data_IF_511008218238
#
_entry.id   IF_511008218238
#
_cell.length_a   1.000
_cell.length_b   1.000
_cell.length_c   1.000
_cell.angle_alpha   90.00
_cell.angle_beta   90.00
_cell.angle_gamma   90.00
#
_symmetry.space_group_name_H-M   'P 1'
#
loop_
_entity.id
_entity.type
_entity.pdbx_description
1 polymer ?
#
# COMPACT_ATOMS: atom_id res chain seq x y z
N UNK A 1 -11.53 4.61 -17.69
CA UNK A 1 -10.02 5.03 -18.42
C UNK A 1 -9.27 5.74 -17.60
N UNK A 2 -8.12 5.08 -17.45
CA UNK A 2 -7.05 5.36 -16.51
C UNK A 2 -6.04 6.45 -17.59
N UNK A 3 -6.09 7.55 -16.32
CA UNK A 3 -5.21 9.23 -17.10
C UNK A 3 -4.32 9.18 -16.63
N UNK A 4 -3.12 10.09 -16.50
CA UNK A 4 -2.04 10.89 -15.55
C UNK A 4 -2.50 11.48 -14.44
N UNK A 5 -4.03 12.33 -14.35
CA UNK A 5 -4.41 12.65 -13.48
C UNK A 5 -5.76 12.00 -12.32
N UNK A 6 -6.17 10.80 -13.09
CA UNK A 6 -6.52 9.78 -11.82
C UNK A 6 -7.43 9.42 -12.85
N UNK A 7 -9.14 8.85 -12.26
CA UNK A 7 -9.76 7.87 -13.18
C UNK A 7 -10.76 8.43 -13.52
N UNK A 8 -11.08 8.41 -15.36
CA UNK A 8 -12.59 8.74 -16.13
C UNK A 8 -13.19 7.46 -15.56
N UNK A 9 -14.67 7.75 -14.80
CA UNK A 9 -15.51 6.53 -14.76
C UNK A 9 -17.18 7.18 -15.36
N UNK A 10 -17.55 6.21 -16.36
CA UNK A 10 -18.93 6.86 -16.70
C UNK A 10 -20.02 6.35 -16.02
N UNK A 11 -20.92 6.84 -15.32
CA UNK A 11 -21.96 6.62 -14.35
C UNK A 11 -23.69 7.34 -15.35
N UNK A 12 -24.16 5.84 -15.54
CA UNK A 12 -25.10 6.07 -16.77
C UNK A 12 -24.72 6.74 -18.02
N UNK A 13 -25.32 8.40 -17.92
CA UNK A 13 -25.07 9.64 -18.98
C UNK A 13 -23.76 10.28 -18.62
N UNK A 14 -23.32 10.35 -16.97
CA UNK A 14 -22.34 11.35 -16.26
C UNK A 14 -20.94 10.45 -16.81
N UNK A 15 -19.79 12.13 -17.09
CA UNK A 15 -18.38 11.00 -16.79
C UNK A 15 -18.30 11.87 -15.48
N UNK A 16 -17.69 11.08 -15.12
CA UNK A 16 -17.01 11.35 -13.50
C UNK A 16 -15.40 11.17 -13.36
N UNK A 17 -14.93 12.27 -13.38
CA UNK A 17 -13.16 12.17 -13.00
C UNK A 17 -13.23 12.01 -11.12
N UNK A 18 -11.92 10.97 -10.90
CA UNK A 18 -11.74 10.92 -9.84
C UNK A 18 -10.17 11.06 -9.55
N UNK A 19 -9.38 11.83 -9.01
CA UNK A 19 -8.15 12.53 -8.91
C UNK A 19 -7.38 11.49 -7.87
N UNK A 20 -6.22 11.20 -8.26
CA UNK A 20 -5.14 10.10 -7.27
C UNK A 20 -5.21 10.46 -5.63
N UNK A 21 -5.12 11.88 -5.74
CA UNK A 21 -5.62 12.65 -4.34
C UNK A 21 -6.91 12.44 -4.01
N UNK A 22 -8.07 12.42 -4.11
CA UNK A 22 -9.24 11.78 -3.86
C UNK A 22 -9.34 10.28 -3.46
N UNK A 23 -8.42 9.63 -3.99
CA UNK A 23 -8.55 7.80 -3.65
C UNK A 23 -7.89 8.10 -2.31
N UNK A 24 -8.53 7.76 -1.37
CA UNK A 24 -8.41 7.83 0.02
C UNK A 24 -7.95 5.97 0.23
N UNK A 25 -8.43 5.46 -0.66
CA UNK A 25 -7.78 3.67 0.12
C UNK A 25 -7.98 2.94 -1.64
N UNK A 26 -6.69 1.89 -1.69
CA UNK A 26 -7.31 0.59 -2.93
C UNK A 26 -7.17 -0.19 -2.13
N UNK A 27 -8.30 -1.29 -2.21
CA UNK A 27 -8.37 -2.32 -1.38
C UNK A 27 -8.19 -3.85 -2.29
N UNK A 28 -7.06 -4.28 -2.58
CA UNK A 28 -7.39 -5.70 -2.94
C UNK A 28 -7.75 -6.62 -1.91
N UNK A 29 -8.60 -7.75 -2.66
CA UNK A 29 -9.64 -8.92 -1.97
C UNK A 29 -9.89 -9.91 -3.27
N UNK A 30 -10.63 -10.96 -2.63
CA UNK A 30 -11.44 -11.76 -3.74
C UNK A 30 -12.51 -11.32 -4.09
N UNK A 31 -13.08 -11.68 -5.19
CA UNK A 31 -14.43 -11.88 -5.55
C UNK A 31 -14.55 -13.95 -5.38
N UNK A 32 -15.56 -14.43 -5.09
CA UNK A 32 -15.68 -16.26 -5.14
C UNK A 32 -16.34 -15.79 -6.67
N UNK A 33 -15.41 -16.88 -7.73
CA UNK A 33 -16.70 -17.19 -8.51
C UNK A 33 -17.36 -18.51 -8.27
N UNK A 34 -18.00 -19.02 -8.78
CA UNK A 34 -19.02 -20.09 -8.76
C UNK A 34 -18.36 -21.35 -9.69
N UNK A 35 -17.49 -21.33 -10.16
CA UNK A 35 -16.25 -21.83 -10.24
C UNK A 35 -14.51 -22.33 -10.41
N UNK A 36 -14.43 -22.04 -8.93
CA UNK A 36 -13.42 -23.07 -8.80
C UNK A 36 -11.84 -21.67 -8.73
N UNK A 37 -11.93 -20.58 -9.30
CA UNK A 37 -10.54 -19.57 -9.13
C UNK A 37 -11.26 -18.37 -8.44
N UNK A 38 -10.55 -18.47 -7.43
CA UNK A 38 -11.40 -16.51 -6.78
C UNK A 38 -10.37 -15.79 -7.62
N UNK A 39 -10.92 -14.78 -8.22
CA UNK A 39 -10.33 -13.48 -8.85
C UNK A 39 -10.03 -12.25 -8.07
N UNK A 40 -8.89 -11.92 -8.52
CA UNK A 40 -8.49 -10.54 -7.40
C UNK A 40 -9.27 -9.67 -8.04
N UNK A 41 -9.74 -8.66 -7.05
CA UNK A 41 -10.44 -7.86 -7.44
C UNK A 41 -9.84 -6.55 -6.59
N UNK A 42 -10.53 -5.28 -7.63
CA UNK A 42 -9.77 -4.07 -6.39
C UNK A 42 -11.04 -3.08 -6.19
N UNK A 43 -10.68 -2.25 -5.14
CA UNK A 43 -11.63 -1.73 -4.37
C UNK A 43 -11.06 -0.45 -3.85
N UNK A 44 -11.40 0.30 -4.84
CA UNK A 44 -11.11 1.88 -4.56
C UNK A 44 -12.19 2.83 -3.95
N UNK A 45 -11.28 3.67 -2.59
CA UNK A 45 -12.65 4.28 -2.01
C UNK A 45 -11.86 5.87 -2.68
N UNK A 46 -12.60 6.82 -2.45
CA UNK A 46 -12.37 8.16 -2.92
C UNK A 46 -13.12 8.89 -1.44
N UNK A 47 -12.84 9.94 -1.30
CA UNK A 47 -12.74 11.06 0.10
C UNK A 47 -14.77 11.55 -0.30
N UNK A 48 -15.26 11.52 -1.93
CA UNK A 48 -16.23 11.82 -2.18
C UNK A 48 -16.54 11.30 -3.62
N UNK A 49 -17.01 10.16 -3.84
CA UNK A 49 -17.26 9.27 -4.51
C UNK A 49 -17.44 7.75 -4.40
N UNK A 50 -18.32 7.05 -5.30
CA UNK A 50 -18.83 5.70 -4.69
C UNK A 50 -17.56 4.78 -4.69
N UNK A 51 -17.50 3.51 -4.21
CA UNK A 51 -16.78 2.18 -4.07
C UNK A 51 -16.42 2.36 -5.65
N UNK A 52 -15.23 2.47 -5.88
CA UNK A 52 -15.61 1.62 -7.64
C UNK A 52 -14.85 0.09 -7.05
N UNK A 53 -15.38 -1.02 -8.10
CA UNK A 53 -14.71 -1.87 -8.16
C UNK A 53 -14.15 -2.71 -9.60
N UNK A 54 -12.68 -2.76 -9.28
CA UNK A 54 -12.30 -2.95 -10.57
C UNK A 54 -11.90 -4.64 -10.92
N UNK A 55 -11.64 -5.13 -12.21
CA UNK A 55 -11.05 -6.51 -12.13
C UNK A 55 -9.30 -6.10 -11.42
N UNK A 56 -8.79 -7.58 -11.80
CA UNK A 56 -7.22 -7.56 -11.47
C UNK A 56 -6.43 -6.62 -12.51
N UNK A 57 -6.87 -6.47 -13.99
CA UNK A 57 -6.26 -6.40 -15.09
C UNK A 57 -6.47 -4.33 -14.56
N UNK A 58 -7.54 -3.92 -14.52
CA UNK A 58 -7.34 -2.56 -13.98
C UNK A 58 -7.16 -2.31 -12.78
N UNK A 59 -7.71 -2.68 -12.12
CA UNK A 59 -7.44 -2.37 -10.66
C UNK A 59 -5.67 -2.37 -10.43
N UNK A 60 -4.67 -3.60 -10.83
CA UNK A 60 -3.11 -3.31 -10.82
C UNK A 60 -2.35 -2.56 -11.53
N UNK A 61 -3.30 -1.72 -13.02
CA UNK A 61 -2.93 -0.53 -13.05
C UNK A 61 -3.19 1.08 -12.57
N UNK A 62 -4.32 0.85 -12.12
CA UNK A 62 -4.94 2.16 -11.12
C UNK A 62 -4.23 1.86 -9.89
N UNK A 63 -3.35 1.05 -9.26
CA UNK A 63 -3.10 0.89 -7.96
C UNK A 63 -1.66 1.39 -8.16
N UNK A 64 -0.87 0.60 -9.43
CA UNK A 64 0.53 1.20 -9.65
C UNK A 64 0.48 2.57 -10.68
N UNK A 65 -0.55 3.40 -10.75
CA UNK A 65 -0.36 4.94 -10.85
C UNK A 65 -0.62 5.62 -9.60
N UNK A 66 -1.56 5.37 -8.88
CA UNK A 66 -1.78 5.95 -7.56
C UNK A 66 -0.24 6.21 -6.98
N UNK A 67 -0.04 4.66 -7.10
CA UNK A 67 1.72 4.33 -5.91
C UNK A 67 2.36 5.39 -6.76
N UNK A 68 2.91 5.48 -7.93
CA UNK A 68 3.60 6.35 -8.59
C UNK A 68 3.35 8.18 -8.45
N UNK A 69 2.15 8.66 -8.59
CA UNK A 69 1.71 9.64 -8.06
C UNK A 69 1.89 10.03 -6.77
N UNK A 70 1.35 9.29 -5.55
CA UNK A 70 1.33 9.62 -4.00
C UNK A 70 3.06 9.32 -3.62
N UNK A 71 4.05 8.27 -4.20
CA UNK A 71 5.07 8.21 -3.15
C UNK A 71 5.83 9.45 -3.11
N UNK A 72 5.99 10.63 -4.23
CA UNK A 72 7.00 11.65 -4.05
C UNK A 72 6.48 12.48 -2.60
N UNK A 73 5.49 12.93 -2.28
CA UNK A 73 4.86 13.87 -1.63
C UNK A 73 4.95 13.04 -0.45
N UNK A 74 4.60 12.18 -0.03
CA UNK A 74 4.61 11.04 0.77
C UNK A 74 6.14 11.04 1.55
N UNK A 75 7.18 10.83 0.60
CA UNK A 75 8.92 10.86 0.84
C UNK A 75 9.03 12.45 1.35
N UNK A 76 8.62 13.42 0.57
CA UNK A 76 9.24 14.45 0.94
C UNK A 76 8.29 14.97 2.24
N UNK A 77 6.89 14.79 2.69
CA UNK A 77 6.74 14.78 3.59
C UNK A 77 7.16 14.52 5.29
N UNK A 78 7.99 13.01 4.63
CA UNK A 78 8.94 12.32 5.52
C UNK A 78 10.32 13.07 5.67
N UNK A 79 10.31 13.47 4.88
CA UNK A 79 12.22 14.40 4.64
C UNK A 79 12.06 15.68 5.28
N UNK A 80 10.96 16.16 5.56
CA UNK A 80 10.09 16.88 6.72
C UNK A 80 10.72 17.43 7.54
N UNK A 81 10.54 15.86 8.22
CA UNK A 81 10.64 15.38 9.84
C UNK A 81 9.37 15.36 10.75
N UNK A 82 7.93 15.47 9.82
CA UNK A 82 6.88 15.42 9.76
C UNK A 82 7.02 13.77 9.90
N UNK A 83 6.23 13.02 11.12
CA UNK A 83 5.78 11.58 10.85
C UNK A 83 4.56 11.20 9.82
N UNK A 84 5.14 10.87 8.93
CA UNK A 84 4.30 10.33 7.60
C UNK A 84 2.96 8.60 8.24
N UNK A 85 1.65 8.93 8.57
CA UNK A 85 0.58 8.44 8.79
C UNK A 85 -0.04 7.10 7.64
N UNK A 86 0.48 6.53 7.07
CA UNK A 86 0.06 5.46 6.69
C UNK A 86 -0.58 4.14 6.92
N UNK A 87 -2.08 4.58 7.13
CA UNK A 87 -3.23 4.00 8.30
C UNK A 87 -3.17 3.82 9.75
N UNK A 88 -2.55 2.00 9.87
CA UNK A 88 -1.89 1.87 11.19
C UNK A 88 -0.77 2.31 11.36
N UNK A 89 0.35 2.13 10.60
CA UNK A 89 1.51 2.54 10.51
C UNK A 89 1.92 4.06 10.53
N UNK A 90 2.82 4.22 11.42
CA UNK A 90 3.35 5.72 11.17
C UNK A 90 5.25 5.27 11.52
N UNK A 91 5.56 6.42 10.14
CA UNK A 91 6.92 5.94 9.65
C UNK A 91 7.68 7.83 10.21
N UNK A 92 8.43 7.50 10.94
CA UNK A 92 9.28 9.26 11.56
C UNK A 92 11.14 8.61 11.14
N UNK A 93 11.98 9.12 11.19
CA UNK A 93 13.38 9.19 11.32
C UNK A 93 14.27 7.95 12.09
N UNK A 94 13.06 7.45 13.21
CA UNK A 94 13.59 6.49 14.29
C UNK A 94 13.13 4.95 13.64
N UNK A 95 12.20 5.00 13.18
CA UNK A 95 11.81 3.64 12.42
C UNK A 95 10.11 3.43 11.81
N UNK A 96 9.70 2.41 12.04
CA UNK A 96 8.14 2.14 11.51
C UNK A 96 7.55 1.54 13.18
N UNK A 97 6.88 2.26 13.31
CA UNK A 97 5.99 2.58 14.34
C UNK A 97 4.46 1.59 14.18
N UNK A 98 3.96 0.80 14.69
CA UNK A 98 2.68 -0.34 14.84
C UNK A 98 1.98 -0.44 16.07
N UNK A 99 1.25 0.96 16.81
CA UNK A 99 0.98 0.58 17.86
C UNK A 99 2.02 1.66 18.99
N UNK A 100 2.32 1.01 19.83
CA UNK A 100 3.14 0.96 20.82
C UNK A 100 4.44 0.55 20.50
N UNK A 101 4.64 -0.06 19.56
CA UNK A 101 5.73 -0.99 19.08
C UNK A 101 6.69 -0.17 17.69
N UNK A 102 8.03 -0.02 18.32
CA UNK A 102 8.72 0.64 16.99
C UNK A 102 9.71 -0.69 16.71
N UNK A 103 10.18 -0.54 15.22
CA UNK A 103 11.15 -1.31 14.66
C UNK A 103 11.93 0.04 14.02
N UNK A 104 13.12 0.01 14.78
CA UNK A 104 14.13 0.81 13.88
C UNK A 104 14.47 0.40 12.36
N UNK A 105 14.91 1.43 12.20
CA UNK A 105 15.09 1.44 10.54
C UNK A 105 16.58 0.25 9.96
N UNK A 106 17.20 0.02 10.96
CA UNK A 106 18.44 -0.75 10.44
C UNK A 106 18.15 -2.25 11.20
N UNK A 107 17.02 -2.59 12.20
CA UNK A 107 16.44 -4.02 12.11
C UNK A 107 15.46 -4.16 11.36
N UNK A 108 15.48 -3.30 10.18
CA UNK A 108 14.47 -3.92 9.34
C UNK A 108 15.15 -5.31 8.33
N UNK A 109 14.75 -6.30 7.41
CA UNK A 109 15.19 -6.75 7.16
C UNK A 109 14.77 -7.22 5.52
N UNK A 110 13.48 -7.18 5.78
CA UNK A 110 12.96 -7.40 4.16
C UNK A 110 11.22 -6.67 4.48
N UNK A 111 11.03 -6.55 3.36
CA UNK A 111 8.92 -5.99 3.55
C UNK A 111 8.85 -6.50 2.31
N UNK A 112 7.56 -7.60 2.67
CA UNK A 112 7.24 -8.40 1.50
C UNK A 112 5.48 -8.28 1.27
N UNK A 113 5.14 -8.43 -0.16
CA UNK A 113 4.08 -8.59 -0.39
C UNK A 113 3.53 -9.81 -0.78
N UNK A 114 2.54 -10.13 -0.16
CA UNK A 114 2.68 -11.96 -0.63
C UNK A 114 0.65 -12.16 -0.41
N UNK A 115 0.34 -13.32 -0.77
CA UNK A 115 -1.16 -13.40 -0.91
C UNK A 115 -0.94 -14.88 0.51
N UNK A 116 -1.61 -14.51 1.56
CA UNK A 116 -2.43 -16.02 2.33
C UNK A 116 -3.47 -16.61 1.96
N UNK A 117 -3.03 -17.97 1.74
CA UNK A 117 -4.43 -18.74 1.57
C UNK A 117 -4.54 -19.23 2.93
N UNK A 118 -5.60 -18.69 3.42
CA UNK A 118 -6.28 -19.77 4.30
C UNK A 118 -7.50 -20.70 4.01
N UNK A 119 -7.22 -21.35 4.83
CA UNK A 119 -7.82 -23.11 4.61
C UNK A 119 -9.39 -22.98 3.39
N UNK A 120 -9.97 -23.54 2.67
CA UNK A 120 -11.22 -22.70 1.87
C UNK A 120 -10.85 -21.68 1.28
N UNK A 121 -10.31 -21.62 0.34
CA UNK A 121 -10.01 -20.57 -0.87
C UNK A 121 -10.17 -19.04 -0.76
N UNK A 122 -9.90 -18.55 0.73
CA UNK A 122 -9.85 -17.06 1.06
C UNK A 122 -8.31 -16.84 1.03
N UNK A 123 -7.88 -16.16 -0.19
CA UNK A 123 -6.62 -15.44 -0.65
C UNK A 123 -7.06 -13.50 0.14
N UNK A 124 -5.64 -13.39 0.93
CA UNK A 124 -6.02 -11.90 0.83
C UNK A 124 -4.59 -11.24 0.68
N UNK A 125 -4.74 -10.42 0.27
CA UNK A 125 -3.13 -9.48 0.13
C UNK A 125 -2.18 -9.10 1.63
N UNK A 126 -1.52 -9.30 2.28
CA UNK A 126 -0.85 -9.20 3.23
C UNK A 126 0.46 -8.14 2.93
N UNK A 127 0.63 -7.40 3.63
CA UNK A 127 1.95 -6.91 3.72
C UNK A 127 2.95 -7.17 5.27
N UNK A 128 4.00 -7.94 4.68
CA UNK A 128 4.85 -8.43 6.08
C UNK A 128 5.83 -8.27 5.97
N UNK A 129 6.35 -7.35 7.28
CA UNK A 129 7.46 -7.12 7.61
C UNK A 129 8.56 -7.19 8.59
N UNK A 130 9.55 -7.73 8.12
CA UNK A 130 10.66 -9.25 8.84
C UNK A 130 11.28 -8.07 9.66
N UNK A 131 11.96 -8.56 10.82
CA UNK A 131 12.40 -8.10 11.20
C UNK A 131 13.94 -8.58 11.35
N UNK A 132 15.24 -7.71 11.33
CA UNK A 132 16.82 -8.78 11.37
C UNK A 132 17.13 -9.80 12.41
N UNK A 133 17.28 -11.07 11.64
CA UNK A 133 17.56 -12.16 12.78
C UNK A 133 16.08 -12.74 13.59
N UNK A 134 15.28 -12.80 13.49
CA UNK A 134 13.92 -13.26 14.20
C UNK A 134 13.60 -14.39 13.41
N UNK A 135 13.81 -14.17 11.93
CA UNK A 135 13.43 -15.52 11.16
C UNK A 135 11.69 -14.98 11.25
N UNK A 136 11.03 -14.55 11.50
CA UNK A 136 9.72 -14.09 11.71
C UNK A 136 9.19 -12.56 11.45
N UNK A 137 7.45 -12.49 10.61
CA UNK A 137 7.31 -11.32 11.00
C UNK A 137 7.15 -10.58 11.87
N UNK A 138 7.85 -9.58 11.93
CA UNK A 138 7.99 -8.79 13.05
C UNK A 138 6.10 -7.73 13.02
N UNK A 139 5.58 -7.58 11.85
CA UNK A 139 4.20 -7.05 11.49
C UNK A 139 3.93 -7.57 10.62
N UNK A 140 2.46 -8.40 10.59
CA UNK A 140 1.76 -8.49 8.96
C UNK A 140 0.24 -7.94 8.95
N UNK A 141 0.68 -6.84 8.27
CA UNK A 141 -0.95 -5.71 7.48
C UNK A 141 -1.89 -6.36 6.20
N UNK A 142 -2.69 -6.25 7.05
CA UNK A 142 -4.10 -6.13 5.71
C UNK A 142 -4.38 -5.24 5.06
N UNK A 143 -5.24 -5.14 4.06
CA UNK A 143 -5.84 -4.08 3.23
C UNK A 143 -6.70 -3.15 4.24
N UNK A 144 -7.58 -3.63 5.41
CA UNK A 144 -7.74 -3.09 5.81
C UNK A 144 -7.01 -2.08 7.01
N UNK A 145 -5.73 -2.04 7.23
CA UNK A 145 -4.81 -1.45 7.70
C UNK A 145 -3.97 -0.63 7.27
N UNK A 146 -3.92 -0.71 6.08
CA UNK A 146 -3.16 0.49 5.71
C UNK A 146 -4.22 1.15 4.20
N UNK A 147 -3.71 2.56 3.94
CA UNK A 147 -4.71 2.72 2.54
C UNK A 147 -4.35 1.72 1.30
N UNK A 148 -3.24 1.91 0.85
CA UNK A 148 -2.78 0.73 -0.10
C UNK A 148 -1.66 0.11 0.32
N UNK A 149 -1.24 -1.29 0.52
CA UNK A 149 -0.48 -2.00 1.00
C UNK A 149 0.79 -1.92 0.30
N UNK A 150 0.76 -1.54 -0.97
CA UNK A 150 1.49 -1.85 -2.32
C UNK A 150 2.27 0.03 -2.28
N UNK A 151 1.55 0.82 -1.80
CA UNK A 151 1.93 2.10 -2.06
C UNK A 151 3.21 2.22 -0.36
N UNK A 152 2.58 1.53 0.53
CA UNK A 152 3.03 1.15 1.90
C UNK A 152 4.18 0.63 1.85
N UNK A 153 4.42 -0.19 0.91
CA UNK A 153 5.77 -1.47 0.78
C UNK A 153 6.72 -0.20 0.13
N UNK A 154 6.24 -0.02 -0.80
CA UNK A 154 6.94 1.37 -1.83
C UNK A 154 8.05 2.15 -1.20
N UNK A 155 6.76 3.30 -0.07
CA UNK A 155 7.72 4.34 0.85
C UNK A 155 8.16 3.88 1.59
N UNK A 156 8.02 2.47 2.50
CA UNK A 156 9.11 1.77 3.13
C UNK A 156 10.50 1.56 3.03
N UNK A 157 10.55 0.82 1.13
CA UNK A 157 11.83 0.29 0.47
C UNK A 157 12.70 1.64 0.37
N UNK A 158 11.92 2.75 -0.06
CA UNK A 158 12.33 3.54 -0.44
C UNK A 158 13.04 4.62 0.53
N UNK A 159 12.54 4.87 1.47
CA UNK A 159 13.32 5.31 2.70
C UNK A 159 14.40 4.68 3.45
N UNK A 160 14.00 2.73 3.41
CA UNK A 160 14.98 2.28 4.09
C UNK A 160 16.37 2.44 3.10
N UNK A 161 16.43 2.28 1.65
CA UNK A 161 17.19 2.71 0.80
C UNK A 161 18.14 3.55 1.29
N UNK A 162 17.45 4.85 1.40
CA UNK A 162 17.90 6.14 1.69
C UNK A 162 19.03 6.13 3.28
N UNK A 163 18.42 5.75 4.05
CA UNK A 163 18.81 5.13 5.33
C UNK A 163 20.12 4.58 5.35
N UNK A 164 19.95 3.48 4.54
CA UNK A 164 21.53 2.69 3.93
C UNK A 164 22.60 3.20 3.30
N UNK A 165 21.74 4.57 2.62
CA UNK A 165 22.95 4.83 1.57
C UNK A 165 23.74 5.92 2.74
N UNK A 166 22.65 6.26 3.43
CA UNK A 166 23.10 7.65 4.26
C UNK A 166 24.60 7.00 5.97
N UNK A 167 23.98 5.68 6.05
CA UNK A 167 25.21 4.91 7.33
C UNK A 167 26.39 4.29 6.02
N UNK A 168 26.49 4.23 4.73
CA UNK A 168 27.39 3.55 4.03
C UNK A 168 28.75 5.05 3.65
N UNK A 169 28.40 6.08 4.25
CA UNK A 169 29.13 6.93 3.49
C UNK A 169 30.20 7.23 4.90
N UNK A 170 29.50 6.92 6.13
CA UNK A 170 30.11 7.33 7.63
C UNK A 170 31.04 6.44 8.24
N UNK A 171 30.82 5.27 7.29
CA UNK A 171 32.15 3.99 7.29
C UNK A 171 33.89 4.35 6.39
#
# INVERSE_FOLDING_TARGET
MICTGGILTLRGSRLEVTTWEQITAIKTGLRPVYDDIPTIIYRIKSNNGPLLTLDSTMGALVEAQYVEANTPSLLAQYESGAPLALGKLRLDFTGIMLQTHLLPWHDIEAVRYDFEAIRDIRYFSRLSIFQRGSGKAWAVLRSRDLPSLELARKVIEQIQAKQDEKNSIIT
#
